data_IF_176574084051
#
_entry.id   IF_176574084051
#
_cell.length_a   1.000
_cell.length_b   1.000
_cell.length_c   1.000
_cell.angle_alpha   90.00
_cell.angle_beta   90.00
_cell.angle_gamma   90.00
#
_symmetry.space_group_name_H-M   'P 1'
#
loop_
_entity.id
_entity.type
_entity.pdbx_description
1 polymer ?
#
# COMPACT_ATOMS: atom_id res chain seq x y z
N UNK A 1 -15.90 -1.86 13.81
CA UNK A 1 -14.85 -1.15 14.32
C UNK A 1 -13.46 -2.16 14.46
N UNK A 2 -13.58 -3.64 14.03
CA UNK A 2 -12.13 -4.06 14.67
C UNK A 2 -11.57 -4.11 12.76
N UNK A 3 -12.29 -3.91 11.75
CA UNK A 3 -10.97 -3.86 10.14
C UNK A 3 -10.25 -3.01 10.04
N UNK A 4 -10.65 -1.46 10.62
CA UNK A 4 -9.69 -0.54 10.69
C UNK A 4 -8.88 -0.93 11.33
N UNK A 5 -8.38 -1.44 12.56
CA UNK A 5 -7.08 -2.00 13.47
C UNK A 5 -6.24 -3.08 12.58
N UNK A 6 -7.07 -3.91 12.31
CA UNK A 6 -6.58 -4.74 11.53
C UNK A 6 -5.66 -4.26 9.85
N UNK A 7 -6.07 -3.47 9.54
CA UNK A 7 -5.68 -3.12 8.33
C UNK A 7 -4.80 -2.03 8.76
N UNK A 8 -4.41 -1.48 9.67
CA UNK A 8 -3.46 -1.04 10.44
C UNK A 8 -1.95 -1.56 10.47
N UNK A 9 -2.46 -2.91 11.32
CA UNK A 9 -1.20 -4.32 11.50
C UNK A 9 -1.02 -4.80 10.38
N UNK A 10 -1.61 -5.31 9.07
CA UNK A 10 -1.50 -5.08 8.08
C UNK A 10 -0.51 -4.09 7.25
N UNK A 11 -0.12 -3.33 7.41
CA UNK A 11 0.18 -2.10 7.06
C UNK A 11 1.76 -2.22 7.53
N UNK A 12 2.14 -2.61 8.78
CA UNK A 12 2.90 -2.83 9.41
C UNK A 12 3.91 -4.14 9.28
N UNK A 13 2.91 -5.23 8.35
CA UNK A 13 3.56 -6.24 8.11
C UNK A 13 4.57 -6.60 7.26
N UNK A 14 5.20 -7.19 7.30
CA UNK A 14 6.16 -7.43 6.54
C UNK A 14 5.98 -8.43 5.26
N UNK A 15 5.13 -9.07 6.00
CA UNK A 15 4.35 -9.88 4.86
C UNK A 15 3.26 -9.37 3.88
N UNK A 16 3.00 -7.87 3.81
CA UNK A 16 1.92 -7.16 3.34
C UNK A 16 2.20 -6.98 1.62
N UNK A 17 1.31 -7.60 0.77
CA UNK A 17 1.94 -7.93 -0.32
C UNK A 17 1.90 -6.58 -1.05
N UNK A 18 1.38 -5.82 -0.39
CA UNK A 18 1.14 -4.27 -0.97
C UNK A 18 2.72 -3.15 -0.61
N UNK A 19 3.00 -3.90 0.24
CA UNK A 19 4.66 -3.10 0.73
C UNK A 19 5.72 -3.88 -0.41
N UNK A 20 5.58 -5.52 -0.17
CA UNK A 20 6.15 -6.19 -1.27
C UNK A 20 6.31 -5.64 -2.80
N UNK A 21 5.17 -5.52 -3.06
CA UNK A 21 4.92 -4.48 -4.33
C UNK A 21 5.23 -3.54 -4.79
N UNK A 22 5.41 -2.12 -3.79
CA UNK A 22 6.01 -0.90 -3.61
C UNK A 22 7.42 -1.32 -3.79
N UNK A 23 8.02 -1.85 -2.96
CA UNK A 23 9.79 -2.09 -2.82
C UNK A 23 10.95 -2.66 -3.91
N UNK A 24 9.45 -3.45 -4.90
CA UNK A 24 9.53 -3.88 -6.60
C UNK A 24 9.57 -3.13 -7.43
N UNK A 25 9.27 -1.86 -7.02
CA UNK A 25 8.69 -0.61 -8.50
C UNK A 25 8.85 0.78 -7.89
N UNK A 26 10.01 0.68 -6.84
CA UNK A 26 11.16 2.10 -6.41
C UNK A 26 11.28 2.58 -7.62
N UNK A 27 11.23 2.69 -8.82
CA UNK A 27 11.97 3.05 -10.25
C UNK A 27 10.50 3.89 -10.53
N UNK A 28 9.74 3.59 -10.45
CA UNK A 28 8.48 4.09 -10.99
C UNK A 28 8.19 5.47 -10.05
N UNK A 29 7.34 6.49 -11.02
CA UNK A 29 6.35 7.57 -10.28
C UNK A 29 5.55 7.69 -9.35
N UNK A 30 5.51 8.36 -8.14
CA UNK A 30 4.67 8.11 -7.71
C UNK A 30 3.59 7.96 -7.79
N UNK A 31 2.60 9.05 -8.72
CA UNK A 31 1.90 8.73 -9.17
C UNK A 31 1.51 7.89 -9.74
N UNK A 32 2.24 7.44 -10.97
CA UNK A 32 2.02 6.27 -11.51
C UNK A 32 1.80 4.76 -10.53
N UNK A 33 2.97 4.73 -9.37
CA UNK A 33 2.45 3.91 -8.64
C UNK A 33 1.20 3.69 -7.85
N UNK A 34 0.98 4.66 -7.50
CA UNK A 34 -0.27 4.99 -6.53
C UNK A 34 -1.68 4.50 -7.71
N UNK A 35 -1.71 4.40 -9.20
CA UNK A 35 -2.68 3.73 -9.98
C UNK A 35 -2.51 2.95 -9.83
N UNK A 36 -1.63 2.35 -10.31
CA UNK A 36 -1.20 0.51 -10.29
C UNK A 36 -1.59 -0.39 -9.18
N UNK A 37 -1.63 0.50 -7.42
CA UNK A 37 -2.03 -0.42 -6.33
C UNK A 37 -3.60 0.12 -6.42
N UNK A 38 -4.06 1.07 -7.19
CA UNK A 38 -5.51 0.98 -7.00
C UNK A 38 -6.16 -0.11 -7.97
N UNK A 39 -5.75 -0.62 -8.77
CA UNK A 39 -5.92 -1.84 -9.79
C UNK A 39 -5.45 -2.95 -9.46
N UNK A 40 -4.36 -2.84 -8.71
CA UNK A 40 -3.69 -4.62 -8.51
C UNK A 40 -4.69 -4.50 -6.71
N UNK A 41 -4.67 -3.76 -5.94
CA UNK A 41 -5.45 -4.27 -4.30
C UNK A 41 -6.88 -3.35 -4.42
N UNK A 42 -7.78 -3.36 -5.24
CA UNK A 42 -8.59 -3.12 -5.16
C UNK A 42 -9.56 -3.23 -3.99
N UNK A 43 -9.42 -4.83 -3.26
CA UNK A 43 -10.43 -5.10 -2.23
C UNK A 43 -9.25 -4.69 -0.70
N UNK A 44 -8.13 -4.03 -0.71
CA UNK A 44 -8.16 -3.88 0.75
C UNK A 44 -8.22 -2.90 1.17
N UNK A 45 -9.00 -1.42 0.71
CA UNK A 45 -9.52 -0.64 0.93
C UNK A 45 -8.49 0.28 1.55
N UNK A 46 -7.16 0.82 0.81
CA UNK A 46 -6.85 1.69 1.65
C UNK A 46 -6.92 2.76 0.42
N UNK A 47 -6.98 4.12 0.98
CA UNK A 47 -6.85 5.23 0.45
C UNK A 47 -5.63 6.17 -0.41
N UNK A 48 -5.21 6.81 -0.87
CA UNK A 48 -4.11 7.67 -1.31
C UNK A 48 -3.39 7.57 -0.16
N UNK A 49 -3.76 8.42 0.79
CA UNK A 49 -3.36 8.94 1.90
C UNK A 49 -2.35 7.15 2.51
N UNK A 50 -2.59 6.50 2.69
CA UNK A 50 -2.45 5.47 3.51
C UNK A 50 -1.11 4.67 1.99
N UNK A 51 -1.28 4.74 0.70
CA UNK A 51 -0.47 3.82 -0.21
C UNK A 51 0.66 5.24 -0.11
N UNK A 52 0.52 6.22 0.03
CA UNK A 52 1.64 7.20 -0.10
C UNK A 52 2.61 7.17 1.06
N UNK A 53 1.97 6.82 2.33
CA UNK A 53 2.49 6.66 3.72
C UNK A 53 3.69 5.09 3.29
N UNK A 54 2.37 4.39 2.89
CA UNK A 54 3.39 3.07 2.26
C UNK A 54 5.10 3.50 1.58
N UNK A 55 4.98 4.33 0.49
CA UNK A 55 5.57 4.15 -0.71
C UNK A 55 6.66 5.62 -0.16
N UNK A 56 6.34 6.04 0.94
CA UNK A 56 7.23 7.44 1.68
C UNK A 56 8.16 6.63 2.90
N UNK A 57 7.75 5.40 3.34
CA UNK A 57 8.41 4.59 4.03
C UNK A 57 9.45 3.37 3.97
N UNK A 58 9.48 3.62 2.13
CA UNK A 58 10.21 2.50 1.35
C UNK A 58 11.68 3.15 0.81
#
# INVERSE_FOLDING_TARGET
MYQAINLYLDMSDEDNEVVKYISKHTDLPTSELLQRLFIRFPTIGYGDTQYLELINKI
#
